data_IF_354643367323
#
_entry.id   IF_354643367323
#
_cell.length_a   1.000
_cell.length_b   1.000
_cell.length_c   1.000
_cell.angle_alpha   90.00
_cell.angle_beta   90.00
_cell.angle_gamma   90.00
#
_symmetry.space_group_name_H-M   'P 1'
#
loop_
_entity.id
_entity.type
_entity.pdbx_description
1 polymer ?
#
# COMPACT_ATOMS: atom_id res chain seq x y z
N UNK A 1 -27.24 45.48 -50.20
CA UNK A 1 -28.29 44.27 -51.15
C UNK A 1 -29.18 43.86 -49.87
N UNK A 2 -30.09 44.30 -49.22
CA UNK A 2 -31.81 43.74 -49.76
C UNK A 2 -31.68 42.14 -48.63
N UNK A 3 -32.63 42.02 -47.74
CA UNK A 3 -33.77 42.80 -47.34
C UNK A 3 -34.22 41.91 -45.79
N UNK A 4 -35.31 42.52 -45.80
CA UNK A 4 -35.99 42.05 -44.51
C UNK A 4 -36.94 40.78 -43.95
N UNK A 5 -37.25 40.35 -42.90
CA UNK A 5 -38.34 40.06 -42.62
C UNK A 5 -38.70 40.42 -40.94
N UNK A 6 -39.66 41.17 -40.65
CA UNK A 6 -40.35 41.16 -39.03
C UNK A 6 -40.73 39.67 -38.49
N UNK A 7 -40.74 39.75 -37.43
CA UNK A 7 -42.17 40.37 -36.34
C UNK A 7 -41.69 40.77 -34.83
N UNK A 8 -42.69 41.44 -34.43
CA UNK A 8 -42.54 41.91 -32.98
C UNK A 8 -43.19 40.62 -32.36
N UNK A 9 -43.21 41.39 -30.94
CA UNK A 9 -44.20 41.70 -29.89
C UNK A 9 -42.82 42.22 -28.07
N UNK A 10 -43.27 43.59 -28.13
CA UNK A 10 -43.12 44.22 -26.95
C UNK A 10 -44.19 43.70 -25.81
N UNK A 11 -43.88 44.25 -24.52
CA UNK A 11 -43.46 43.81 -23.25
C UNK A 11 -44.31 43.53 -21.94
N UNK A 12 -43.63 43.19 -21.56
CA UNK A 12 -44.17 42.71 -19.53
C UNK A 12 -43.30 43.03 -18.83
N UNK A 13 -43.80 44.01 -18.00
CA UNK A 13 -42.70 44.76 -16.89
C UNK A 13 -43.05 43.88 -15.72
N UNK A 14 -42.64 43.10 -15.03
CA UNK A 14 -42.45 42.67 -13.56
C UNK A 14 -41.78 42.96 -12.67
N UNK A 15 -41.27 43.66 -12.21
CA UNK A 15 -40.07 43.81 -11.45
C UNK A 15 -40.06 43.26 -10.01
N UNK A 16 -41.10 42.69 -9.33
CA UNK A 16 -41.89 42.10 -8.35
C UNK A 16 -41.15 40.69 -8.62
N UNK A 17 -41.65 39.95 -9.35
CA UNK A 17 -41.59 38.10 -9.07
C UNK A 17 -39.98 37.85 -8.66
N UNK A 18 -39.06 38.61 -8.96
CA UNK A 18 -37.21 37.91 -8.87
C UNK A 18 -37.17 38.02 -7.15
N UNK A 19 -37.77 38.92 -6.56
CA UNK A 19 -37.30 38.76 -5.05
C UNK A 19 -38.12 37.98 -3.87
N UNK A 20 -39.16 37.62 -4.18
CA UNK A 20 -39.72 35.94 -3.78
C UNK A 20 -39.43 34.66 -4.45
N UNK A 21 -38.41 34.70 -5.79
CA UNK A 21 -37.86 33.99 -5.68
C UNK A 21 -36.52 33.52 -5.38
N UNK A 22 -36.12 34.34 -5.15
CA UNK A 22 -34.51 34.48 -4.30
C UNK A 22 -35.02 34.54 -2.88
N UNK A 23 -36.13 34.16 -2.14
CA UNK A 23 -36.23 34.11 -0.78
C UNK A 23 -36.43 32.66 -0.37
N UNK A 24 -37.27 32.16 -2.01
CA UNK A 24 -37.68 30.80 -1.95
C UNK A 24 -36.53 29.62 -1.98
N UNK A 25 -35.56 30.28 -2.80
CA UNK A 25 -34.95 29.51 -3.10
C UNK A 25 -33.41 29.43 -1.51
N UNK A 26 -33.54 30.56 -1.29
CA UNK A 26 -32.95 30.68 0.12
C UNK A 26 -33.09 29.79 1.50
N UNK A 27 -34.36 29.32 1.02
CA UNK A 27 -35.13 28.63 2.43
C UNK A 27 -35.31 27.03 2.08
N UNK A 28 -34.91 26.74 0.54
CA UNK A 28 -34.69 25.29 0.05
C UNK A 28 -33.03 24.89 0.32
N UNK A 29 -32.44 25.96 1.01
CA UNK A 29 -30.76 25.50 0.83
C UNK A 29 -30.47 25.12 2.80
N UNK A 30 -31.69 25.79 3.30
CA UNK A 30 -31.75 25.57 5.45
C UNK A 30 -32.11 24.30 5.61
N UNK A 31 -32.53 23.47 4.60
CA UNK A 31 -33.33 21.89 5.00
C UNK A 31 -32.20 20.86 4.85
N UNK A 32 -30.96 21.53 5.40
CA UNK A 32 -29.86 21.05 5.36
C UNK A 32 -30.02 19.99 6.64
N UNK A 33 -30.51 18.46 6.48
CA UNK A 33 -30.81 17.85 7.81
C UNK A 33 -29.79 18.18 8.84
N UNK A 34 -29.89 18.75 9.79
CA UNK A 34 -29.46 18.63 11.16
C UNK A 34 -29.22 16.98 11.26
N UNK A 35 -28.21 16.54 10.72
CA UNK A 35 -27.75 15.40 11.40
C UNK A 35 -27.55 15.67 12.73
N UNK A 36 -27.99 14.32 13.50
CA UNK A 36 -27.76 14.18 14.35
C UNK A 36 -26.34 14.39 14.73
N UNK A 37 -26.18 15.00 15.46
CA UNK A 37 -24.56 15.63 16.31
C UNK A 37 -24.37 14.76 17.54
N UNK A 38 -24.72 12.69 17.43
CA UNK A 38 -24.63 11.94 18.02
C UNK A 38 -23.33 11.75 17.31
N UNK A 39 -22.35 11.68 18.33
CA UNK A 39 -20.67 11.44 17.75
C UNK A 39 -20.46 10.00 17.39
N UNK A 40 -20.18 9.96 16.19
CA UNK A 40 -20.22 8.72 15.82
C UNK A 40 -19.26 7.70 16.27
N UNK A 41 -18.55 6.54 16.49
CA UNK A 41 -17.59 5.57 16.71
C UNK A 41 -16.53 5.89 15.34
N UNK A 42 -15.35 5.27 15.52
CA UNK A 42 -14.23 5.99 14.49
C UNK A 42 -14.53 4.65 13.39
N UNK A 43 -15.42 3.51 13.96
CA UNK A 43 -15.99 2.59 12.66
C UNK A 43 -17.03 3.19 11.49
N UNK A 44 -17.94 3.60 12.20
CA UNK A 44 -18.58 4.51 11.07
C UNK A 44 -18.10 5.69 10.31
N UNK A 45 -16.72 6.25 10.53
CA UNK A 45 -15.81 6.85 9.58
C UNK A 45 -15.13 6.11 8.88
N UNK A 46 -14.31 4.81 9.25
CA UNK A 46 -13.75 4.31 8.20
C UNK A 46 -14.56 3.32 7.51
N UNK A 47 -15.85 3.35 7.39
CA UNK A 47 -16.95 2.71 6.50
C UNK A 47 -17.44 3.37 5.45
N UNK A 48 -17.05 4.60 5.33
CA UNK A 48 -17.00 6.11 4.45
C UNK A 48 -16.09 6.54 3.83
N UNK A 49 -16.14 6.68 2.77
CA UNK A 49 -14.77 7.26 1.68
C UNK A 49 -14.92 8.85 2.53
N UNK A 50 -15.91 9.17 2.56
CA UNK A 50 -15.91 10.67 2.96
C UNK A 50 -16.05 10.99 4.60
N UNK A 51 -16.53 10.20 5.43
CA UNK A 51 -16.10 9.67 7.14
C UNK A 51 -14.66 9.53 7.15
N UNK A 52 -13.66 8.75 6.27
CA UNK A 52 -12.23 8.88 6.22
C UNK A 52 -11.71 9.95 5.70
N UNK A 53 -11.82 10.82 5.00
CA UNK A 53 -11.54 12.18 4.97
C UNK A 53 -11.76 13.21 5.88
N UNK A 54 -13.47 13.13 6.22
CA UNK A 54 -13.47 14.07 7.49
C UNK A 54 -12.51 13.59 8.98
N UNK A 55 -12.01 12.51 9.53
CA UNK A 55 -11.65 12.00 10.65
C UNK A 55 -10.01 12.01 10.79
N UNK A 56 -9.68 12.19 9.28
CA UNK A 56 -8.12 12.36 9.11
C UNK A 56 -8.14 13.54 8.87
N UNK A 57 -8.55 14.78 8.41
CA UNK A 57 -9.10 16.19 8.56
C UNK A 57 -8.92 16.71 9.78
N UNK A 58 -9.94 16.08 10.68
CA UNK A 58 -9.90 16.51 12.12
C UNK A 58 -8.79 16.10 13.11
N UNK A 59 -8.30 15.50 12.79
CA UNK A 59 -7.09 14.97 13.14
C UNK A 59 -5.87 15.42 12.68
N UNK A 60 -5.41 16.56 11.60
CA UNK A 60 -4.34 17.38 11.47
C UNK A 60 -3.97 16.30 10.49
N UNK A 61 -4.03 15.57 9.67
CA UNK A 61 -3.72 14.29 8.53
C UNK A 61 -3.31 15.50 7.23
N UNK A 62 -2.21 15.64 6.85
CA UNK A 62 -2.16 16.81 5.46
C UNK A 62 -2.75 16.24 4.23
N UNK A 63 -3.38 16.96 3.69
CA UNK A 63 -4.94 17.30 2.93
C UNK A 63 -4.18 16.04 1.57
N UNK A 64 -3.21 16.26 1.17
CA UNK A 64 -2.12 15.99 0.37
C UNK A 64 -2.08 14.49 0.14
N UNK A 65 -1.71 13.61 1.68
CA UNK A 65 -2.32 11.87 2.42
C UNK A 65 -3.41 11.45 2.05
N UNK A 66 -4.46 12.53 2.14
CA UNK A 66 -5.60 12.19 2.26
C UNK A 66 -6.61 11.19 1.35
N UNK A 67 -6.15 11.46 0.04
CA UNK A 67 -6.65 10.41 -1.10
C UNK A 67 -6.34 9.05 -0.98
N UNK A 68 -5.10 8.89 -0.58
CA UNK A 68 -3.90 7.77 -1.10
C UNK A 68 -4.93 6.76 0.71
N UNK A 69 -4.92 7.62 1.63
CA UNK A 69 -5.05 7.12 2.70
C UNK A 69 -6.67 6.33 2.65
N UNK A 70 -7.67 6.87 2.05
CA UNK A 70 -8.92 6.74 1.27
C UNK A 70 -8.94 4.98 1.08
N UNK A 71 -8.34 5.23 -0.31
CA UNK A 71 -7.46 4.06 -0.89
C UNK A 71 -7.24 2.71 -0.45
N UNK A 72 -6.13 3.39 0.63
CA UNK A 72 -5.66 2.02 1.31
C UNK A 72 -6.59 1.49 2.50
N UNK A 73 -7.66 2.39 3.13
CA UNK A 73 -8.56 1.91 4.00
C UNK A 73 -9.85 1.00 3.47
N UNK A 74 -10.22 1.46 2.00
CA UNK A 74 -11.51 0.76 0.92
C UNK A 74 -10.66 -0.72 0.40
N UNK A 75 -9.24 -0.69 0.38
CA UNK A 75 -9.03 -1.67 -0.11
C UNK A 75 -8.85 -2.85 1.00
N UNK A 76 -8.30 -2.07 2.16
CA UNK A 76 -8.12 -3.05 3.51
C UNK A 76 -9.93 -3.84 3.78
N UNK A 77 -10.62 -3.20 3.51
CA UNK A 77 -12.12 -3.19 4.08
C UNK A 77 -12.84 -4.40 2.86
N UNK A 78 -12.24 -4.36 1.52
CA UNK A 78 -12.94 -5.01 0.46
C UNK A 78 -11.48 -6.57 0.33
N UNK A 79 -10.39 -6.19 0.68
CA UNK A 79 -9.52 -7.86 1.35
C UNK A 79 -10.36 -8.55 2.52
N UNK A 80 -10.47 -8.04 3.39
CA UNK A 80 -10.91 -8.70 4.72
C UNK A 80 -12.45 -8.97 4.38
N UNK A 81 -13.44 -8.17 3.62
CA UNK A 81 -14.83 -9.00 3.35
C UNK A 81 -14.74 -10.25 3.07
N UNK A 82 -14.00 -10.80 2.04
CA UNK A 82 -13.89 -12.01 1.21
C UNK A 82 -15.01 -12.14 0.32
N UNK A 83 -16.04 -11.38 0.49
CA UNK A 83 -17.35 -11.17 -1.10
C UNK A 83 -16.46 -10.14 -1.95
N UNK A 84 -15.55 -9.45 -1.63
CA UNK A 84 -15.13 -8.36 -2.59
C UNK A 84 -15.77 -6.92 -2.20
N UNK A 85 -16.84 -6.88 -1.66
CA UNK A 85 -17.63 -5.72 -1.12
C UNK A 85 -17.25 -4.86 -0.15
N UNK A 86 -17.68 -4.07 0.42
CA UNK A 86 -17.45 -2.79 1.56
C UNK A 86 -18.21 -3.55 2.55
N UNK A 87 -17.44 -4.46 3.87
CA UNK A 87 -18.61 -5.05 4.48
C UNK A 87 -19.21 -3.40 5.64
N UNK A 88 -20.29 -3.84 6.25
CA UNK A 88 -21.23 -3.61 7.29
C UNK A 88 -20.60 -3.03 8.45
N UNK A 89 -20.57 -2.38 9.59
CA UNK A 89 -20.15 -2.49 11.20
C UNK A 89 -20.32 -4.18 11.34
N UNK A 90 -21.31 -4.46 11.50
CA UNK A 90 -21.81 -5.82 11.96
C UNK A 90 -20.44 -6.56 11.28
N UNK A 91 -20.16 -6.52 10.27
CA UNK A 91 -19.84 -7.73 9.49
C UNK A 91 -18.50 -7.47 9.56
N UNK A 92 -17.89 -6.30 9.67
CA UNK A 92 -16.50 -5.86 9.58
C UNK A 92 -16.57 -6.66 11.51
N UNK A 93 -16.70 -6.38 12.15
CA UNK A 93 -16.54 -7.27 13.51
C UNK A 93 -16.51 -8.40 13.47
N UNK A 94 -17.35 -9.24 12.74
CA UNK A 94 -17.53 -10.21 12.67
C UNK A 94 -16.81 -10.92 12.03
N UNK A 95 -15.97 -10.67 10.73
CA UNK A 95 -14.64 -10.37 10.48
C UNK A 95 -13.62 -10.87 11.29
N UNK A 96 -13.08 -9.59 12.11
CA UNK A 96 -12.12 -9.55 12.81
C UNK A 96 -11.82 -10.61 13.80
N UNK A 97 -13.09 -10.58 14.62
CA UNK A 97 -13.09 -11.72 15.58
C UNK A 97 -13.05 -13.22 15.38
N UNK A 98 -12.93 -13.28 14.09
CA UNK A 98 -13.46 -14.32 13.46
C UNK A 98 -11.24 -14.53 13.08
N UNK A 99 -10.79 -13.62 13.26
CA UNK A 99 -9.12 -13.62 12.67
C UNK A 99 -8.72 -14.34 13.91
N UNK A 100 -7.83 -15.82 13.56
CA UNK A 100 -6.66 -15.78 14.22
C UNK A 100 -5.18 -15.87 13.73
N UNK A 101 -4.32 -16.08 14.38
CA UNK A 101 -3.21 -15.78 13.98
C UNK A 101 -2.15 -16.34 15.17
N UNK A 102 -0.77 -15.72 14.79
CA UNK A 102 0.04 -15.28 16.39
C UNK A 102 -0.19 -14.58 16.94
N UNK A 103 0.52 -14.65 18.27
CA UNK A 103 0.19 -13.28 19.39
C UNK A 103 0.27 -12.09 18.78
N UNK A 104 1.16 -11.64 17.92
CA UNK A 104 1.31 -10.40 17.40
C UNK A 104 0.02 -9.87 16.55
N UNK A 105 -0.71 -11.15 15.75
CA UNK A 105 -2.01 -10.60 15.10
C UNK A 105 -2.95 -10.58 15.88
N UNK A 106 -3.34 -11.28 17.24
CA UNK A 106 -4.51 -10.92 17.90
C UNK A 106 -4.06 -9.90 18.72
N UNK A 107 -2.81 -9.15 19.05
CA UNK A 107 -2.75 -8.66 19.91
C UNK A 107 -3.71 -6.82 18.97
N UNK A 108 -2.69 -6.99 17.45
CA UNK A 108 -3.24 -5.85 16.35
C UNK A 108 -4.90 -6.29 16.24
N UNK A 109 -5.15 -7.18 16.16
CA UNK A 109 -6.53 -7.61 16.06
C UNK A 109 -7.20 -6.64 16.98
N UNK A 110 -7.19 -7.05 18.33
CA UNK A 110 -7.66 -6.65 19.55
C UNK A 110 -7.55 -5.24 19.75
N UNK A 111 -6.71 -4.50 19.70
CA UNK A 111 -6.36 -2.94 19.85
C UNK A 111 -7.14 -2.82 18.32
N UNK A 112 -7.18 -3.23 17.42
CA UNK A 112 -7.87 -2.47 16.47
C UNK A 112 -9.70 -2.06 16.93
N UNK A 113 -10.12 -3.69 17.02
CA UNK A 113 -11.64 -4.33 17.84
C UNK A 113 -11.60 -2.88 18.62
N UNK A 114 -10.94 -2.60 20.08
CA UNK A 114 -11.18 -1.33 20.85
C UNK A 114 -10.81 -0.18 20.15
N UNK A 115 -10.29 0.43 19.18
CA UNK A 115 -10.02 1.69 18.65
C UNK A 115 -10.98 1.78 17.64
N UNK A 116 -12.29 0.65 17.02
CA UNK A 116 -12.87 1.00 16.47
C UNK A 116 -14.27 1.41 17.11
N UNK A 117 -14.17 1.21 18.38
CA UNK A 117 -15.47 1.11 19.24
C UNK A 117 -15.41 2.53 20.09
N UNK A 118 -14.27 3.42 20.03
CA UNK A 118 -13.86 4.28 20.68
C UNK A 118 -14.52 5.44 20.16
N UNK A 119 -15.18 6.24 20.98
CA UNK A 119 -16.44 7.61 20.32
C UNK A 119 -15.38 8.58 19.43
N UNK A 120 -15.81 9.25 18.89
CA UNK A 120 -15.10 10.77 18.04
C UNK A 120 -14.55 11.18 18.70
N UNK A 121 -14.92 12.03 19.79
CA UNK A 121 -14.96 13.02 20.63
C UNK A 121 -13.67 12.85 21.28
N UNK A 122 -13.34 11.59 21.38
CA UNK A 122 -12.15 10.78 22.51
C UNK A 122 -11.20 10.49 21.55
N UNK A 123 -11.41 10.11 19.87
CA UNK A 123 -9.80 10.05 19.16
C UNK A 123 -9.02 11.24 19.06
N UNK A 124 -7.57 10.76 19.24
CA UNK A 124 -6.59 11.49 18.68
C UNK A 124 -5.67 11.00 17.33
N UNK A 125 -5.20 11.73 16.45
CA UNK A 125 -4.12 11.47 15.70
C UNK A 125 -3.63 9.91 15.70
N UNK A 126 -3.45 9.88 16.78
CA UNK A 126 -1.90 8.19 17.01
C UNK A 126 -3.49 7.14 16.91
N UNK A 127 -4.48 7.52 17.68
CA UNK A 127 -5.77 6.35 17.18
C UNK A 127 -6.08 6.06 15.66
N UNK A 128 -6.77 7.16 15.30
CA UNK A 128 -6.73 7.02 13.85
C UNK A 128 -6.19 6.37 12.84
N UNK A 129 -4.87 7.01 12.94
CA UNK A 129 -3.31 6.36 12.44
C UNK A 129 -3.14 5.10 12.73
N UNK A 130 -3.43 4.57 13.90
CA UNK A 130 -3.12 3.33 14.28
C UNK A 130 -4.12 1.99 13.78
N UNK A 131 -5.30 2.61 14.06
CA UNK A 131 -6.93 1.68 13.28
C UNK A 131 -6.41 1.61 11.66
N UNK A 132 -6.03 2.50 10.91
CA UNK A 132 -5.44 2.32 9.73
C UNK A 132 -4.16 1.49 9.47
N UNK A 133 -3.14 1.51 10.10
CA UNK A 133 -2.33 1.11 9.78
C UNK A 133 -2.47 -0.67 10.48
N UNK A 134 -3.32 -1.16 11.27
CA UNK A 134 -3.64 -1.82 11.69
C UNK A 134 -4.71 -3.02 11.00
N UNK A 135 -5.69 -2.38 10.26
CA UNK A 135 -6.77 -2.66 9.57
C UNK A 135 -5.85 -2.72 8.01
N UNK A 136 -5.07 -2.14 8.01
CA UNK A 136 -3.95 -2.73 6.42
C UNK A 136 -3.03 -3.61 6.43
N UNK A 137 -2.31 -3.86 8.20
CA UNK A 137 -1.93 -4.93 8.18
C UNK A 137 -2.52 -6.09 8.42
N UNK A 138 -3.52 -6.11 8.96
CA UNK A 138 -4.23 -7.95 8.86
C UNK A 138 -5.15 -8.10 7.66
N UNK A 139 -5.49 -6.93 6.88
CA UNK A 139 -6.48 -7.20 5.67
C UNK A 139 -4.77 -8.07 4.35
N UNK A 140 -3.52 -7.58 4.62
CA UNK A 140 -2.28 -8.18 3.77
C UNK A 140 -2.37 -9.32 4.25
N UNK A 141 -2.60 -9.57 5.46
CA UNK A 141 -1.99 -11.06 6.20
C UNK A 141 -3.16 -11.62 6.41
N UNK A 142 -4.61 -11.51 6.09
CA UNK A 142 -5.59 -12.67 6.54
C UNK A 142 -6.46 -12.39 5.16
N UNK A 143 -6.75 -11.15 4.34
CA UNK A 143 -7.28 -10.79 3.26
C UNK A 143 -7.39 -12.04 2.29
N UNK A 144 -8.46 -11.80 1.42
CA UNK A 144 -8.60 -12.50 0.66
C UNK A 144 -8.14 -12.05 -0.97
N UNK A 145 -8.16 -10.45 -1.29
CA UNK A 145 -7.98 -10.11 -2.26
C UNK A 145 -6.27 -10.01 -2.80
N UNK A 146 -6.23 -11.31 -3.89
CA UNK A 146 -4.48 -11.15 -4.55
C UNK A 146 -4.53 -10.34 -5.62
N UNK A 147 -4.70 -8.99 -5.06
CA UNK A 147 -4.08 -7.61 -6.06
C UNK A 147 -3.69 -6.73 -5.41
N UNK A 148 -3.89 -6.81 -3.62
CA UNK A 148 -3.53 -5.86 -3.15
C UNK A 148 -1.73 -6.12 -2.18
N UNK A 149 -1.04 -5.12 -2.38
CA UNK A 149 0.34 -5.38 -1.60
C UNK A 149 0.75 -4.78 -0.63
N UNK A 150 1.41 -5.00 0.24
CA UNK A 150 1.74 -4.04 1.47
C UNK A 150 3.11 -3.40 1.07
N UNK A 151 3.37 -1.94 1.00
CA UNK A 151 4.65 -1.43 0.44
C UNK A 151 4.86 -0.70 1.91
N UNK A 152 6.00 -0.32 2.07
CA UNK A 152 6.51 0.62 2.92
C UNK A 152 6.35 2.00 2.40
N UNK A 153 5.59 3.01 3.77
CA UNK A 153 4.59 4.37 3.56
C UNK A 153 6.05 5.19 3.40
N UNK A 154 7.31 4.98 4.49
CA UNK A 154 8.71 5.86 4.37
C UNK A 154 9.13 6.00 2.83
N UNK A 155 8.88 4.86 1.84
CA UNK A 155 10.17 4.78 1.00
C UNK A 155 8.82 4.89 -0.43
N UNK A 156 7.70 5.43 0.20
CA UNK A 156 6.88 5.68 -1.29
C UNK A 156 6.77 7.25 -0.75
N UNK A 157 6.49 7.30 0.33
CA UNK A 157 6.14 9.25 0.56
C UNK A 157 5.80 9.12 1.97
N UNK A 158 7.16 10.40 1.81
CA UNK A 158 8.08 11.23 3.30
C UNK A 158 6.58 11.64 4.23
N UNK A 159 5.28 11.66 3.52
CA UNK A 159 4.25 12.42 3.35
C UNK A 159 3.94 12.05 4.93
N UNK A 160 3.78 10.67 4.18
CA UNK A 160 2.14 9.45 4.78
C UNK A 160 3.15 9.27 6.23
N UNK A 161 4.60 9.14 5.94
CA UNK A 161 5.43 8.74 6.93
C UNK A 161 5.28 9.50 8.23
N UNK A 162 5.55 10.71 7.79
CA UNK A 162 5.68 12.02 9.27
C UNK A 162 4.17 12.36 9.50
N UNK A 163 3.08 11.29 9.32
CA UNK A 163 1.68 11.14 9.62
C UNK A 163 1.55 9.77 10.42
N UNK A 164 2.83 9.45 10.33
CA UNK A 164 2.83 7.81 11.04
C UNK A 164 1.98 6.92 10.48
N UNK A 165 1.87 6.88 8.91
CA UNK A 165 1.48 5.80 8.41
C UNK A 165 2.95 4.94 8.12
N UNK A 166 2.63 3.34 8.62
CA UNK A 166 3.75 2.65 8.61
C UNK A 166 3.77 2.12 7.26
N UNK A 167 2.54 1.85 6.57
CA UNK A 167 2.39 0.79 5.74
C UNK A 167 1.28 1.42 4.58
N UNK A 168 1.19 1.34 3.20
CA UNK A 168 0.56 1.05 1.94
C UNK A 168 -0.21 -0.09 1.68
N UNK A 169 -0.86 -0.28 1.23
CA UNK A 169 -1.69 -0.92 0.37
C UNK A 169 -2.26 -0.78 -1.01
N UNK A 170 -1.04 -1.21 -1.90
CA UNK A 170 -1.10 -0.84 -3.43
C UNK A 170 -1.83 -1.82 -4.59
N UNK A 171 -2.41 -1.94 -5.22
CA UNK A 171 -2.89 -2.56 -6.24
C UNK A 171 -2.10 -2.78 -7.19
N UNK A 172 -1.88 -4.63 -7.43
CA UNK A 172 -1.09 -4.81 -8.20
C UNK A 172 -1.86 -5.24 -10.01
N UNK A 173 -1.59 -4.65 -10.84
CA UNK A 173 -2.32 -4.55 -11.75
C UNK A 173 -1.33 -5.29 -12.69
N UNK A 174 -0.05 -5.50 -12.87
CA UNK A 174 0.66 -6.97 -13.50
C UNK A 174 -0.37 -8.06 -13.55
N UNK A 175 -0.56 -8.63 -14.59
CA UNK A 175 -1.22 -9.57 -14.79
C UNK A 175 -1.05 -11.06 -14.11
N UNK A 176 0.32 -10.98 -14.80
CA UNK A 176 0.83 -12.25 -14.22
C UNK A 176 1.06 -12.09 -12.82
N UNK A 177 1.96 -11.03 -11.73
CA UNK A 177 1.79 -10.81 -10.86
C UNK A 177 0.89 -11.19 -10.14
N UNK A 178 -0.83 -10.68 -10.21
CA UNK A 178 -1.99 -10.30 -10.04
C UNK A 178 -2.51 -12.10 -10.35
N UNK A 179 -2.34 -12.85 -11.30
CA UNK A 179 -2.27 -14.47 -11.58
C UNK A 179 -1.93 -15.04 -10.39
N UNK A 180 -0.45 -14.76 -10.20
CA UNK A 180 0.47 -15.61 -8.78
C UNK A 180 -0.31 -15.32 -7.70
N UNK A 181 -0.90 -13.90 -7.20
CA UNK A 181 -1.39 -13.85 -5.77
C UNK A 181 -2.88 -13.85 -5.91
N UNK A 182 -3.61 -13.97 -6.95
CA UNK A 182 -4.88 -14.86 -6.68
C UNK A 182 -5.24 -16.22 -6.91
N UNK A 183 -4.33 -16.88 -7.63
CA UNK A 183 -4.48 -18.04 -7.53
C UNK A 183 -3.31 -19.19 -7.43
N UNK A 184 -1.88 -18.78 -7.38
CA UNK A 184 -1.06 -19.00 -6.54
C UNK A 184 -0.85 -19.44 -5.42
N UNK A 185 -0.94 -18.27 -4.78
CA UNK A 185 -0.67 -17.84 -3.57
C UNK A 185 -1.43 -18.66 -2.29
N UNK A 186 -0.96 -19.63 -1.36
CA UNK A 186 -2.29 -19.36 -0.15
C UNK A 186 -2.71 -18.17 0.64
N UNK A 187 -3.95 -18.54 0.49
CA UNK A 187 -4.55 -17.31 1.31
C UNK A 187 -4.06 -17.42 3.01
N UNK A 188 -4.03 -18.59 3.77
CA UNK A 188 -4.08 -18.93 4.92
C UNK A 188 -2.50 -18.47 5.20
N UNK A 189 -2.03 -18.03 6.40
CA UNK A 189 -0.74 -18.10 6.91
C UNK A 189 0.40 -18.90 7.03
N UNK A 190 -0.21 -19.68 7.99
CA UNK A 190 0.38 -21.23 8.02
C UNK A 190 0.67 -21.55 6.63
N UNK A 191 -0.58 -22.16 5.72
CA UNK A 191 0.19 -22.81 3.96
C UNK A 191 0.89 -22.00 3.39
N UNK A 192 0.83 -20.61 3.53
CA UNK A 192 1.24 -19.38 3.25
C UNK A 192 3.44 -19.72 3.42
N UNK A 193 3.39 -19.94 4.43
CA UNK A 193 4.83 -20.03 5.06
C UNK A 193 5.40 -21.25 4.43
N UNK A 194 3.96 -22.50 4.58
CA UNK A 194 5.04 -23.97 3.44
C UNK A 194 5.21 -23.90 2.34
N UNK A 195 4.14 -22.74 1.90
CA UNK A 195 4.58 -22.28 0.33
C UNK A 195 5.55 -21.66 -0.13
N UNK A 196 6.62 -21.22 0.95
CA UNK A 196 7.57 -20.09 0.75
C UNK A 196 8.64 -20.75 1.62
N UNK A 197 8.71 -21.73 2.38
CA UNK A 197 9.95 -22.74 2.32
C UNK A 197 9.96 -23.78 1.65
N UNK A 198 9.23 -24.24 1.17
CA UNK A 198 8.96 -25.49 -0.16
C UNK A 198 9.99 -24.57 -1.42
N UNK A 199 9.39 -23.43 -2.03
CA UNK A 199 9.99 -22.49 -3.07
C UNK A 199 11.09 -22.42 -2.41
N UNK A 200 11.81 -21.78 -1.44
CA UNK A 200 12.77 -21.38 -1.11
C UNK A 200 13.97 -22.71 -1.66
N UNK A 201 13.40 -23.73 -0.88
CA UNK A 201 14.45 -25.02 -1.45
C UNK A 201 13.68 -25.53 -2.67
N UNK A 202 13.02 -25.06 -3.59
CA UNK A 202 13.17 -25.59 -4.86
C UNK A 202 13.98 -24.52 -6.04
N UNK A 203 14.09 -23.56 -5.58
CA UNK A 203 15.21 -22.26 -6.33
C UNK A 203 16.06 -21.97 -5.33
N UNK A 204 16.71 -22.87 -4.42
CA UNK A 204 18.04 -22.53 -3.66
C UNK A 204 17.98 -20.88 -3.49
N UNK A 205 17.19 -20.64 -2.78
CA UNK A 205 16.97 -18.98 -2.20
C UNK A 205 17.86 -19.04 -0.65
N UNK A 206 18.11 -20.66 -0.15
CA UNK A 206 18.85 -20.39 1.14
C UNK A 206 17.52 -21.09 2.13
N UNK A 207 17.88 -20.96 3.72
CA UNK A 207 16.83 -21.46 4.64
C UNK A 207 16.14 -20.37 5.54
N UNK A 208 15.30 -20.73 5.34
CA UNK A 208 14.90 -19.60 6.81
C UNK A 208 14.34 -20.20 8.14
N UNK A 209 14.63 -21.41 8.52
CA UNK A 209 15.15 -22.06 10.00
C UNK A 209 15.83 -21.05 10.44
N UNK A 210 16.64 -20.15 9.94
CA UNK A 210 17.54 -19.72 11.11
C UNK A 210 17.25 -17.92 10.92
N UNK A 211 16.67 -17.36 9.93
CA UNK A 211 16.35 -16.10 9.43
C UNK A 211 15.61 -15.58 10.75
N UNK A 212 15.92 -14.27 11.57
CA UNK A 212 15.70 -13.78 12.58
C UNK A 212 14.31 -13.19 12.12
N UNK A 213 13.07 -12.63 12.68
CA UNK A 213 11.80 -11.98 12.75
C UNK A 213 12.04 -10.58 12.07
N UNK A 214 13.21 -10.11 12.71
CA UNK A 214 13.40 -8.91 12.07
C UNK A 214 14.14 -8.74 11.23
N UNK A 215 14.87 -9.59 10.13
CA UNK A 215 14.61 -10.12 8.98
C UNK A 215 13.54 -10.10 7.65
N UNK A 216 12.84 -11.24 8.26
CA UNK A 216 11.28 -11.19 7.71
C UNK A 216 10.15 -11.27 8.73
N UNK A 217 10.00 -9.97 8.41
CA UNK A 217 8.89 -9.64 9.64
C UNK A 217 7.01 -10.77 8.69
N UNK A 218 6.20 -10.66 9.64
CA UNK A 218 5.03 -12.00 9.26
C UNK A 218 4.30 -11.11 7.77
N UNK A 219 4.27 -9.41 8.08
CA UNK A 219 3.59 -9.02 6.83
C UNK A 219 4.70 -8.80 5.43
N UNK A 220 5.66 -9.25 5.81
CA UNK A 220 6.44 -9.59 4.53
C UNK A 220 6.22 -10.66 3.66
N UNK A 221 5.66 -11.66 4.37
CA UNK A 221 5.61 -13.24 4.10
C UNK A 221 5.16 -13.29 2.47
N UNK A 222 3.81 -12.32 2.10
CA UNK A 222 3.21 -11.99 0.93
C UNK A 222 4.35 -11.88 0.01
N UNK A 223 4.86 -10.93 0.00
CA UNK A 223 5.89 -10.11 -1.03
C UNK A 223 6.78 -10.89 -1.32
N UNK A 224 7.43 -11.92 -0.39
CA UNK A 224 8.47 -13.02 -0.36
C UNK A 224 7.77 -14.51 -1.45
N UNK A 225 6.40 -14.16 -0.82
CA UNK A 225 5.56 -15.54 -1.21
C UNK A 225 5.25 -14.82 -3.15
N UNK A 226 4.79 -13.89 -3.44
CA UNK A 226 4.95 -13.49 -4.66
C UNK A 226 6.50 -13.49 -5.35
N UNK A 227 7.85 -13.17 -5.13
CA UNK A 227 8.43 -13.23 -5.75
C UNK A 227 8.88 -14.94 -6.03
N UNK A 228 8.89 -15.74 -4.88
CA UNK A 228 9.01 -16.78 -5.27
C UNK A 228 7.91 -17.81 -6.19
N UNK A 229 6.72 -16.74 -6.65
CA UNK A 229 5.73 -17.57 -7.04
C UNK A 229 6.08 -16.61 -9.12
N UNK A 230 7.05 -15.78 -8.84
CA UNK A 230 7.10 -15.32 -10.20
C UNK A 230 8.09 -15.68 -10.72
N UNK A 231 9.31 -16.55 -9.77
CA UNK A 231 10.33 -17.47 -10.19
C UNK A 231 9.91 -18.83 -10.87
N UNK A 232 8.65 -18.90 -10.73
CA UNK A 232 7.79 -19.87 -11.38
C UNK A 232 6.92 -19.36 -12.75
N UNK A 233 5.53 -18.72 -12.29
CA UNK A 233 4.96 -18.52 -13.37
C UNK A 233 5.61 -16.83 -14.01
N UNK A 234 6.55 -16.45 -13.77
CA UNK A 234 6.55 -15.20 -14.07
C UNK A 234 6.98 -15.39 -15.41
N UNK A 235 7.03 -14.17 -16.44
CA UNK A 235 7.23 -13.58 -17.50
C UNK A 235 9.30 -13.29 -17.74
N UNK A 236 9.35 -13.75 -19.21
CA UNK A 236 10.91 -13.18 -19.46
C UNK A 236 11.78 -12.28 -18.44
N UNK A 237 10.87 -10.94 -18.38
CA UNK A 237 11.48 -9.62 -17.68
C UNK A 237 11.35 -10.44 -16.24
N UNK A 238 10.55 -10.49 -15.60
CA UNK A 238 10.46 -10.51 -14.35
C UNK A 238 11.15 -11.77 -13.57
N UNK A 239 11.79 -13.05 -14.53
CA UNK A 239 12.39 -14.46 -14.32
C UNK A 239 14.31 -13.87 -14.54
N UNK A 240 14.17 -12.73 -15.29
CA UNK A 240 15.69 -12.08 -15.37
C UNK A 240 15.75 -11.21 -14.19
N UNK A 241 14.84 -10.20 -13.51
CA UNK A 241 15.23 -9.86 -12.28
C UNK A 241 15.47 -10.54 -11.25
N UNK A 242 14.36 -11.47 -11.17
CA UNK A 242 14.37 -12.49 -10.06
C UNK A 242 15.80 -13.22 -9.78
N UNK A 243 16.66 -13.43 -11.01
CA UNK A 243 18.10 -14.00 -11.37
C UNK A 243 18.80 -13.02 -11.17
N UNK A 244 18.60 -11.75 -11.43
CA UNK A 244 19.57 -10.58 -10.33
C UNK A 244 19.45 -10.53 -9.10
N UNK A 245 18.56 -10.63 -8.70
CA UNK A 245 18.51 -10.73 -7.25
C UNK A 245 19.20 -12.23 -6.56
N UNK A 246 18.89 -13.28 -7.21
CA UNK A 246 19.70 -14.32 -7.43
C UNK A 246 21.18 -14.14 -6.86
N UNK A 247 21.89 -13.51 -7.48
CA UNK A 247 22.88 -13.32 -7.67
C UNK A 247 23.45 -12.38 -7.05
N UNK A 248 22.73 -11.64 -6.77
CA UNK A 248 22.76 -10.13 -5.90
C UNK A 248 22.84 -10.63 -4.50
N UNK A 249 22.23 -12.21 -4.41
CA UNK A 249 22.01 -12.91 -3.03
C UNK A 249 23.05 -13.59 -2.74
N UNK A 250 23.91 -14.19 -3.79
CA UNK A 250 24.81 -15.24 -3.79
C UNK A 250 26.17 -14.52 -3.20
N UNK A 251 26.99 -15.57 -2.08
CA UNK A 251 28.27 -14.90 -1.92
C UNK A 251 29.37 -15.43 -2.60
N UNK A 252 30.83 -15.22 -2.32
CA UNK A 252 31.73 -15.80 -2.65
C UNK A 252 32.01 -17.08 -3.18
N UNK A 253 31.57 -18.11 -1.83
CA UNK A 253 31.24 -19.22 -1.96
C UNK A 253 30.15 -19.98 -2.74
N UNK A 254 29.30 -19.08 -3.85
CA UNK A 254 28.45 -19.55 -4.81
C UNK A 254 26.92 -19.73 -3.85
N UNK A 255 27.26 -19.42 -2.41
CA UNK A 255 26.01 -20.09 -1.41
C UNK A 255 24.48 -18.52 -1.57
N UNK A 256 23.63 -18.86 -1.80
CA UNK A 256 22.66 -18.01 -2.14
C UNK A 256 21.91 -17.87 -1.14
N UNK A 257 21.43 -16.91 0.13
CA UNK A 257 21.05 -16.52 0.95
C UNK A 257 19.99 -15.38 0.35
N UNK A 258 18.64 -15.56 0.55
CA UNK A 258 18.08 -14.01 -0.19
C UNK A 258 17.51 -13.61 0.66
N UNK A 259 17.33 -13.94 2.47
CA UNK A 259 17.17 -12.84 3.70
C UNK A 259 18.71 -13.38 4.84
N UNK A 260 19.71 -12.51 4.40
CA UNK A 260 20.93 -12.94 4.78
C UNK A 260 21.37 -11.45 5.93
N UNK A 261 21.69 -11.70 6.95
CA UNK A 261 22.09 -10.15 8.02
C UNK A 261 23.33 -9.84 7.16
N UNK A 262 24.49 -10.44 7.06
CA UNK A 262 25.81 -9.83 6.07
C UNK A 262 25.14 -9.13 4.80
N UNK A 263 24.40 -9.55 4.10
CA UNK A 263 23.62 -8.76 2.88
C UNK A 263 22.45 -8.42 2.92
N UNK A 264 21.27 -7.74 3.77
CA UNK A 264 20.28 -7.32 4.49
C UNK A 264 19.67 -6.72 3.16
N UNK A 265 20.06 -7.46 2.37
CA UNK A 265 18.93 -6.53 1.09
C UNK A 265 17.67 -6.79 1.12
N UNK A 266 16.49 -5.97 0.59
CA UNK A 266 15.00 -6.77 0.57
C UNK A 266 14.62 -6.52 -0.84
N UNK A 267 15.56 -6.77 -1.76
CA UNK A 267 14.94 -6.31 -3.34
C UNK A 267 14.07 -7.59 -3.77
N UNK A 268 13.86 -8.73 -3.14
CA UNK A 268 12.78 -9.46 -3.38
C UNK A 268 11.63 -8.61 -3.04
N UNK A 269 11.58 -7.55 -2.30
CA UNK A 269 9.82 -6.93 -2.22
C UNK A 269 9.60 -6.04 -3.30
N UNK A 270 10.76 -6.08 -4.55
CA UNK A 270 10.34 -5.00 -5.48
C UNK A 270 8.94 -5.53 -6.17
N UNK A 271 8.81 -6.85 -6.67
CA UNK A 271 7.40 -6.88 -6.72
C UNK A 271 6.09 -6.80 -6.08
N UNK A 272 6.44 -5.95 -5.00
CA UNK A 272 4.83 -5.48 -4.25
C UNK A 272 4.79 -4.20 -5.11
N UNK A 273 5.46 -3.45 -5.55
CA UNK A 273 4.54 -3.06 -6.41
C UNK A 273 4.58 -3.03 -8.00
N UNK A 274 3.55 -1.90 -8.31
CA UNK A 274 3.37 -2.48 -9.86
C UNK A 274 4.37 -2.34 -10.72
N UNK A 275 4.89 -3.02 -11.48
CA UNK A 275 5.98 -2.35 -12.63
C UNK A 275 5.46 -3.11 -13.44
N UNK A 276 6.04 -2.30 -14.76
CA UNK A 276 5.84 -2.33 -16.07
C UNK A 276 7.06 -2.95 -16.21
N UNK A 277 6.94 -3.82 -17.50
CA UNK A 277 8.14 -4.35 -18.22
C UNK A 277 9.41 -3.12 -18.43
N UNK A 278 9.26 -2.02 -18.71
CA UNK A 278 10.17 -1.01 -18.99
C UNK A 278 10.80 -1.23 -17.85
N UNK A 279 10.26 -1.14 -16.20
CA UNK A 279 10.74 -0.56 -14.77
C UNK A 279 11.42 -2.06 -14.35
N UNK A 280 10.74 -3.05 -14.90
CA UNK A 280 11.54 -4.45 -13.99
C UNK A 280 13.12 -4.47 -15.51
N UNK A 281 12.91 -4.34 -16.45
CA UNK A 281 14.22 -3.87 -16.48
C UNK A 281 15.18 -3.48 -16.43
N UNK A 282 14.78 -1.81 -15.94
CA UNK A 282 15.63 -1.05 -15.50
C UNK A 282 16.39 -1.65 -13.85
N UNK A 283 15.93 -2.21 -12.96
CA UNK A 283 15.53 -2.93 -11.93
C UNK A 283 16.92 -4.01 -12.19
N UNK A 284 17.01 -5.17 -13.46
CA UNK A 284 17.32 -5.96 -13.55
C UNK A 284 19.11 -5.20 -13.93
N UNK A 285 19.14 -4.43 -15.08
CA UNK A 285 19.94 -3.79 -14.88
C UNK A 285 21.09 -3.07 -13.98
N UNK A 286 20.33 -2.24 -12.98
CA UNK A 286 20.57 -1.86 -11.56
C UNK A 286 21.11 -3.04 -10.96
N UNK A 287 20.75 -4.33 -10.41
CA UNK A 287 21.75 -5.13 -9.64
C UNK A 287 22.67 -5.66 -10.60
N UNK A 288 22.40 -6.48 -11.87
CA UNK A 288 23.75 -6.80 -12.42
C UNK A 288 24.67 -5.81 -12.47
N UNK A 289 25.01 -4.66 -12.67
CA UNK A 289 25.77 -3.60 -12.40
C UNK A 289 26.54 -3.65 -11.27
N UNK A 290 25.62 -3.20 -10.16
CA UNK A 290 26.43 -3.57 -9.30
C UNK A 290 26.68 -4.59 -8.17
N UNK A 291 26.25 -5.98 -8.99
CA UNK A 291 26.59 -7.05 -8.63
C UNK A 291 28.47 -6.91 -9.00
N UNK A 292 28.30 -6.83 -10.36
CA UNK A 292 29.61 -6.63 -11.15
C UNK A 292 30.78 -5.65 -10.16
N UNK A 293 30.05 -4.99 -9.64
CA UNK A 293 31.16 -3.62 -9.27
C UNK A 293 31.10 -4.29 -7.74
N UNK A 294 31.16 -5.43 -7.07
CA UNK A 294 30.97 -5.83 -5.91
C UNK A 294 32.15 -6.78 -5.51
N UNK A 295 32.86 -6.44 -5.31
CA UNK A 295 34.35 -7.19 -4.90
C UNK A 295 34.10 -7.95 -4.14
N UNK A 296 32.93 -8.78 -3.80
CA UNK A 296 32.23 -9.82 -2.91
C UNK A 296 32.48 -9.77 -1.42
N UNK A 297 31.22 -9.15 -1.06
CA UNK A 297 30.21 -9.70 0.34
C UNK A 297 30.65 -8.46 0.94
N UNK A 298 31.32 -7.44 1.09
CA UNK A 298 31.51 -5.93 1.92
C UNK A 298 31.37 -4.75 1.00
N UNK A 299 30.85 -4.31 0.39
CA UNK A 299 30.50 -3.60 -0.41
C UNK A 299 29.24 -3.05 -1.04
N UNK A 300 28.50 -4.13 -1.02
CA UNK A 300 27.10 -4.38 -1.82
C UNK A 300 26.32 -3.47 -2.04
N UNK A 301 25.85 -2.98 -0.90
CA UNK A 301 25.15 -1.75 -0.50
C UNK A 301 25.80 -0.57 -1.17
N UNK A 302 27.29 -0.12 -1.14
CA UNK A 302 27.38 0.73 -1.81
C UNK A 302 27.64 0.62 -3.04
N UNK A 303 27.80 -0.39 -3.97
CA UNK A 303 28.23 -0.56 -4.99
C UNK A 303 26.70 -0.33 -5.65
N UNK A 304 25.49 -0.73 -5.19
CA UNK A 304 24.62 -0.59 -5.33
C UNK A 304 23.77 0.89 -5.38
N UNK A 305 23.90 1.84 -4.38
CA UNK A 305 23.90 3.14 -4.55
C UNK A 305 25.07 3.86 -5.65
N UNK A 306 25.89 3.12 -5.70
CA UNK A 306 27.15 3.81 -6.69
C UNK A 306 26.08 3.58 -7.97
N UNK A 307 26.05 2.46 -8.01
CA UNK A 307 25.40 2.40 -9.59
C UNK A 307 24.05 3.21 -9.65
N UNK A 308 23.47 3.55 -8.37
CA UNK A 308 22.39 4.05 -9.03
C UNK A 308 22.74 5.44 -9.05
N UNK A 309 23.37 6.40 -8.69
CA UNK A 309 24.18 7.71 -8.16
C UNK A 309 24.85 7.74 -9.66
N UNK A 310 25.37 6.95 -10.39
CA UNK A 310 26.27 7.00 -11.92
C UNK A 310 24.85 6.86 -13.18
N UNK A 311 23.21 6.70 -12.82
CA UNK A 311 22.57 7.17 -13.67
C UNK A 311 22.14 8.07 -13.11
N UNK A 312 22.07 8.64 -11.86
CA UNK A 312 21.18 10.11 -11.44
C UNK A 312 22.47 11.08 -12.44
N UNK A 313 23.56 10.73 -12.41
CA UNK A 313 24.14 11.80 -13.20
C UNK A 313 24.45 12.99 -11.79
N UNK A 314 24.51 14.21 -12.84
CA UNK A 314 24.37 15.70 -12.14
C UNK A 314 23.09 16.22 -11.81
N UNK A 315 21.96 15.18 -11.58
CA UNK A 315 20.68 15.38 -11.68
C UNK A 315 20.52 15.51 -9.98
N UNK A 316 20.46 17.21 -9.48
CA UNK A 316 20.69 17.31 -7.73
C UNK A 316 19.40 16.69 -7.58
N UNK A 317 17.93 16.42 -7.79
CA UNK A 317 17.05 16.60 -7.26
C UNK A 317 16.94 14.62 -7.26
N UNK A 318 17.40 14.14 -8.05
CA UNK A 318 18.07 12.48 -8.10
C UNK A 318 18.27 12.10 -6.77
N UNK A 319 19.98 12.97 -7.17
CA UNK A 319 20.72 12.51 -5.91
C UNK A 319 20.23 12.64 -4.23
N UNK A 320 19.40 13.40 -3.95
CA UNK A 320 18.59 13.95 -3.06
C UNK A 320 17.76 12.87 -2.52
N UNK A 321 17.10 12.26 -3.92
CA UNK A 321 16.20 10.93 -3.69
C UNK A 321 17.02 9.85 -3.63
N UNK A 322 18.03 9.67 -4.37
CA UNK A 322 18.74 8.43 -3.52
C UNK A 322 19.32 8.65 -1.84
N UNK A 323 20.07 10.04 -1.69
CA UNK A 323 20.18 10.20 -0.07
C UNK A 323 19.17 9.57 0.73
N UNK A 324 18.05 10.40 0.42
CA UNK A 324 16.75 9.93 1.30
C UNK A 324 16.68 8.33 1.28
N UNK A 325 16.43 7.49 0.32
CA UNK A 325 16.23 6.25 0.28
C UNK A 325 17.13 5.59 0.76
N UNK A 326 18.56 5.65 0.66
CA UNK A 326 19.64 5.24 2.03
C UNK A 326 19.35 5.75 3.04
N UNK A 327 19.18 6.72 3.37
CA UNK A 327 19.30 6.94 4.94
C UNK A 327 17.86 6.69 5.73
N UNK A 328 16.78 6.18 5.02
CA UNK A 328 15.44 5.26 5.04
C UNK A 328 15.26 3.80 5.11
N UNK A 329 16.45 3.19 4.89
CA UNK A 329 16.88 1.61 4.35
C UNK A 329 15.86 1.28 3.87
N UNK A 330 15.52 1.79 2.54
CA UNK A 330 14.58 1.57 1.41
C UNK A 330 14.96 -0.31 1.05
N UNK A 331 16.27 -0.32 0.51
CA UNK A 331 16.47 -1.56 -0.14
C UNK A 331 17.44 -1.88 0.79
N UNK A 332 17.73 -2.10 2.14
CA UNK A 332 18.41 -2.63 2.85
C UNK A 332 17.94 -2.49 4.41
N UNK A 333 18.08 -3.45 5.37
CA UNK A 333 17.97 -3.36 6.91
C UNK A 333 19.06 -2.81 7.46
#
# INVERSE_FOLDING_TARGET
MKGECFELEKPITRSEDMFLKKILTLLLLLSITSANAGGGKLIDFLLFDSGVAEILTKNGVDAIAIPRVKRYVANSLQALSFSGKKPTKAQLKEILNSLGGTPQDLRIKNSLIALLDKPEDQLKKSDVVNAINSLIFLANRHGSTGSAMLACAQCVSDVLSKNGFKFTLEEINNTTAKKVLDQTLPKQPRQLTNYINTKMAKYNFGDLSRVSPKMLRPEEEKSLGLFLGLAEAGNKQQKDLINAVREFSTDQNGVTNLIDSRNPHTFWKLFSEDMDDETVEGWTKILKEANASADGQTNKQDAFYAALKKRAGDDDYMNDQLEFLKKKNCFFR
#
